data_IF_723143537580
#
_entry.id   IF_723143537580
#
_cell.length_a   1.000
_cell.length_b   1.000
_cell.length_c   1.000
_cell.angle_alpha   90.00
_cell.angle_beta   90.00
_cell.angle_gamma   90.00
#
_symmetry.space_group_name_H-M   'P 1'
#
loop_
_entity.id
_entity.type
_entity.pdbx_description
1 polymer ?
#
# COMPACT_ATOMS: atom_id res chain seq x y z
N UNK A 1 11.43 -0.81 30.59
CA UNK A 1 12.07 -1.00 29.12
C UNK A 1 11.66 -0.05 28.49
N UNK A 2 12.58 1.15 28.19
CA UNK A 2 12.20 2.60 26.74
C UNK A 2 12.41 1.49 25.47
N UNK A 3 11.20 1.11 24.70
CA UNK A 3 11.37 0.92 23.61
C UNK A 3 11.97 2.45 23.02
N UNK A 4 13.12 2.39 22.35
CA UNK A 4 13.19 3.67 21.33
C UNK A 4 12.26 3.30 20.03
N UNK A 5 11.73 3.98 20.10
CA UNK A 5 10.28 4.34 19.27
C UNK A 5 11.34 4.73 17.39
N UNK A 6 11.69 5.90 18.05
CA UNK A 6 12.08 7.16 16.52
C UNK A 6 13.93 7.25 16.29
N UNK A 7 14.45 6.94 15.71
CA UNK A 7 15.98 7.24 14.46
C UNK A 7 15.89 8.57 14.37
N UNK A 8 16.56 9.25 14.55
CA UNK A 8 17.24 10.78 13.85
C UNK A 8 17.18 10.63 12.20
N UNK A 9 17.13 11.70 11.68
CA UNK A 9 17.21 11.99 10.01
C UNK A 9 18.85 11.23 9.80
N UNK A 10 19.72 11.36 10.48
CA UNK A 10 20.71 10.54 10.47
C UNK A 10 20.61 9.09 10.37
N UNK A 11 19.87 8.42 10.52
CA UNK A 11 19.52 6.93 10.37
C UNK A 11 18.87 5.90 9.57
N UNK A 12 17.93 6.82 9.32
CA UNK A 12 17.62 6.83 7.56
C UNK A 12 18.06 7.40 6.85
N UNK A 13 18.89 8.47 6.64
CA UNK A 13 19.76 8.47 5.58
C UNK A 13 21.01 7.14 5.34
N UNK A 14 21.36 6.55 7.03
CA UNK A 14 22.24 5.82 6.72
C UNK A 14 21.53 4.22 5.94
N UNK A 15 20.12 4.13 6.27
CA UNK A 15 20.11 3.11 6.01
C UNK A 15 19.62 3.03 4.33
N UNK A 16 19.52 3.98 3.53
CA UNK A 16 19.35 4.51 2.18
C UNK A 16 20.75 4.55 1.51
N UNK A 17 21.87 4.42 2.32
CA UNK A 17 23.36 4.71 1.80
C UNK A 17 24.13 3.84 2.11
N UNK A 18 23.78 2.85 2.68
CA UNK A 18 25.17 1.22 3.16
C UNK A 18 25.01 0.86 2.17
N UNK A 19 26.09 0.97 1.48
CA UNK A 19 26.96 -0.06 0.92
C UNK A 19 27.66 -1.11 1.73
N UNK A 20 27.85 -2.02 1.80
CA UNK A 20 28.41 -2.98 2.68
C UNK A 20 29.65 -2.88 3.62
N UNK A 21 30.10 -1.53 3.93
CA UNK A 21 31.62 -1.18 4.67
C UNK A 21 31.06 -0.60 6.19
N UNK A 22 30.52 -2.17 6.97
CA UNK A 22 30.54 -1.35 8.16
C UNK A 22 32.30 -1.33 8.90
N UNK A 23 32.64 -0.58 9.51
CA UNK A 23 33.28 -0.34 10.74
C UNK A 23 32.33 0.48 12.31
N UNK A 24 32.42 -1.00 12.73
CA UNK A 24 31.92 -0.44 14.07
C UNK A 24 33.10 -0.42 15.14
N UNK A 25 32.88 1.26 15.34
CA UNK A 25 33.86 2.05 16.17
C UNK A 25 33.12 3.34 16.81
N UNK A 26 31.96 3.23 17.47
CA UNK A 26 31.24 3.90 18.30
C UNK A 26 32.00 3.51 19.68
N UNK A 27 32.32 4.60 20.29
CA UNK A 27 32.71 4.39 21.79
C UNK A 27 31.70 4.66 22.38
N UNK A 28 32.43 3.27 23.48
CA UNK A 28 31.22 3.28 24.56
C UNK A 28 30.94 4.45 25.23
N UNK A 29 30.18 5.32 25.27
CA UNK A 29 29.25 6.59 26.16
C UNK A 29 28.63 5.99 27.33
N UNK A 30 28.98 6.08 28.30
CA UNK A 30 28.90 5.02 29.61
C UNK A 30 28.00 6.82 30.00
N UNK A 31 26.32 6.14 30.31
CA UNK A 31 25.20 6.72 30.55
C UNK A 31 25.05 6.89 31.81
N UNK A 32 25.53 8.64 32.05
CA UNK A 32 25.31 9.02 33.26
C UNK A 32 23.81 8.56 34.29
N UNK A 33 24.34 8.65 35.61
CA UNK A 33 23.16 8.49 36.31
C UNK A 33 21.63 9.74 35.91
N UNK A 34 20.55 9.92 35.38
CA UNK A 34 19.47 10.61 34.77
C UNK A 34 18.88 11.69 36.09
N UNK A 35 19.86 11.36 37.19
CA UNK A 35 18.96 11.94 37.99
C UNK A 35 20.11 13.94 38.40
N UNK A 36 20.83 13.83 37.26
CA UNK A 36 21.62 15.23 37.69
C UNK A 36 20.90 16.10 36.51
N UNK A 37 20.63 15.70 35.22
CA UNK A 37 20.82 16.35 33.93
C UNK A 37 19.52 17.56 33.84
N UNK A 38 19.85 18.89 33.93
CA UNK A 38 18.91 19.80 34.15
C UNK A 38 17.99 20.01 32.61
N UNK A 39 16.95 19.34 32.44
CA UNK A 39 16.41 19.04 31.43
C UNK A 39 15.38 20.28 30.70
N UNK A 40 16.02 20.48 29.75
CA UNK A 40 15.78 22.07 29.00
C UNK A 40 14.13 21.82 29.26
N UNK A 41 13.48 23.22 29.17
CA UNK A 41 12.24 23.15 29.50
C UNK A 41 10.85 22.47 28.32
N UNK A 42 11.22 22.86 27.00
CA UNK A 42 10.56 22.45 26.03
C UNK A 42 10.99 20.92 25.97
N UNK A 43 12.33 20.01 26.16
CA UNK A 43 11.99 18.75 26.15
C UNK A 43 11.51 17.82 27.29
N UNK A 44 11.47 18.38 28.57
CA UNK A 44 10.57 18.40 29.73
C UNK A 44 8.86 18.27 29.15
N UNK A 45 8.37 19.33 28.66
CA UNK A 45 6.90 19.39 27.76
C UNK A 45 6.89 18.12 26.92
N UNK A 46 7.50 17.98 26.07
CA UNK A 46 7.83 16.98 24.83
C UNK A 46 7.35 15.64 25.73
N UNK A 47 8.52 15.11 27.19
CA UNK A 47 8.15 14.15 27.55
C UNK A 47 6.66 14.04 28.53
N UNK A 48 6.39 15.12 29.18
CA UNK A 48 5.11 15.22 29.59
C UNK A 48 3.90 14.97 28.99
N UNK A 49 3.85 15.34 27.56
CA UNK A 49 2.97 15.12 26.94
C UNK A 49 2.68 14.14 26.57
N UNK A 50 3.87 13.39 25.74
CA UNK A 50 4.11 12.04 25.46
C UNK A 50 3.54 10.91 26.71
N UNK A 51 4.12 11.54 28.18
CA UNK A 51 3.32 10.38 29.27
C UNK A 51 1.76 10.99 29.17
N UNK A 52 1.44 11.66 29.06
CA UNK A 52 -0.05 12.21 29.26
C UNK A 52 -0.85 11.34 27.99
N UNK A 53 -0.38 11.14 26.98
CA UNK A 53 -0.95 10.60 25.71
C UNK A 53 -0.95 8.87 25.83
N UNK A 54 -0.24 8.75 26.38
CA UNK A 54 -0.11 6.72 26.56
C UNK A 54 -1.29 6.64 27.91
N UNK A 55 -0.90 7.67 28.76
CA UNK A 55 -2.33 7.13 29.95
C UNK A 55 -3.74 7.81 29.50
N UNK A 56 -4.25 8.04 27.84
CA UNK A 56 -5.30 8.01 27.66
C UNK A 56 -5.70 6.88 27.11
N UNK A 57 -7.21 6.67 27.55
CA UNK A 57 -8.05 5.24 26.81
C UNK A 57 -8.39 5.40 25.15
N UNK A 58 -7.03 4.43 24.85
CA UNK A 58 -6.83 3.97 23.83
C UNK A 58 -7.90 3.21 23.38
N UNK A 59 -9.06 2.68 22.63
CA UNK A 59 -9.87 2.35 22.14
C UNK A 59 -9.08 1.67 21.21
N UNK A 60 -10.30 0.02 21.55
CA UNK A 60 -9.15 -0.99 20.53
C UNK A 60 -10.36 -1.25 19.42
N UNK A 61 -10.94 -0.20 19.10
CA UNK A 61 -11.89 -0.35 18.00
C UNK A 61 -10.61 0.49 16.73
N UNK A 62 -10.53 -0.25 15.58
CA UNK A 62 -10.12 0.52 14.39
C UNK A 62 -11.49 1.27 13.66
N UNK A 63 -11.22 2.50 13.41
CA UNK A 63 -12.10 3.97 13.58
C UNK A 63 -11.10 5.00 12.56
N UNK A 64 -12.31 5.56 11.77
CA UNK A 64 -11.85 7.35 11.37
C UNK A 64 -11.67 7.54 12.16
N UNK A 65 -10.30 8.03 12.16
CA UNK A 65 -9.10 9.24 12.62
C UNK A 65 -8.59 8.82 14.07
N UNK A 66 -8.80 7.25 13.85
CA UNK A 66 -7.26 6.82 14.76
C UNK A 66 -6.34 6.90 14.58
N UNK A 67 -5.21 6.72 15.31
CA UNK A 67 -3.75 6.68 14.66
C UNK A 67 -3.33 5.32 15.24
N UNK A 68 -2.79 4.95 14.80
CA UNK A 68 -1.64 3.59 15.02
C UNK A 68 -0.28 3.72 14.79
N UNK A 69 0.04 2.96 15.85
CA UNK A 69 1.81 2.38 15.35
C UNK A 69 1.94 1.30 14.61
N UNK A 70 2.22 0.70 13.75
CA UNK A 70 2.58 -0.21 13.16
C UNK A 70 4.02 -0.98 13.17
N UNK A 71 4.22 -1.93 14.00
CA UNK A 71 5.91 -2.13 14.27
C UNK A 71 6.65 -2.53 13.29
N UNK A 72 7.80 -2.70 13.13
CA UNK A 72 8.41 -2.93 12.19
C UNK A 72 8.74 -4.96 11.74
N UNK A 73 8.33 -5.25 12.91
CA UNK A 73 7.93 -7.05 12.99
C UNK A 73 6.40 -7.41 12.05
N UNK A 74 5.62 -6.27 11.96
CA UNK A 74 4.80 -6.35 11.18
C UNK A 74 5.11 -6.22 9.14
N UNK A 75 6.06 -6.26 8.71
CA UNK A 75 6.53 -6.09 7.91
C UNK A 75 7.62 -7.25 7.36
N UNK A 76 7.84 -7.38 6.24
CA UNK A 76 8.92 -8.34 5.81
C UNK A 76 10.41 -8.05 5.78
N UNK A 77 11.09 -9.24 6.14
CA UNK A 77 12.68 -9.26 6.63
C UNK A 77 13.30 -8.15 5.66
N UNK A 78 13.26 -8.14 4.44
CA UNK A 78 13.99 -7.52 3.40
C UNK A 78 13.49 -6.11 2.92
N UNK A 79 12.60 -5.35 3.64
CA UNK A 79 11.86 -4.53 3.37
C UNK A 79 11.22 -3.91 4.53
N UNK A 80 11.52 -4.58 5.73
CA UNK A 80 11.26 -3.89 6.90
C UNK A 80 11.89 -2.74 7.51
N UNK A 81 10.89 -1.76 7.96
CA UNK A 81 11.38 0.00 8.39
C UNK A 81 11.88 -0.74 9.67
N UNK A 82 12.98 0.54 9.80
CA UNK A 82 13.73 0.13 11.34
C UNK A 82 12.96 0.79 12.29
N UNK A 83 12.38 1.50 12.32
CA UNK A 83 11.20 1.71 13.09
C UNK A 83 9.80 2.03 13.14
N UNK A 84 8.90 1.66 14.08
CA UNK A 84 7.48 1.81 13.94
C UNK A 84 6.69 2.96 12.80
N UNK A 85 5.65 2.44 11.69
CA UNK A 85 5.11 3.73 11.05
C UNK A 85 4.03 3.93 11.55
N UNK A 86 3.58 5.38 11.39
CA UNK A 86 2.40 5.62 12.36
C UNK A 86 1.14 5.95 10.79
N UNK A 87 0.44 5.72 11.84
CA UNK A 87 -0.84 5.58 10.38
C UNK A 87 -2.04 6.10 10.63
N UNK A 88 -2.75 7.41 9.83
CA UNK A 88 -3.77 8.03 10.74
C UNK A 88 -4.93 7.28 9.59
N UNK A 89 -5.94 6.69 9.74
CA UNK A 89 -6.96 5.84 9.43
C UNK A 89 -7.90 6.72 9.51
N UNK A 90 -8.50 6.50 7.50
CA UNK A 90 -9.94 7.24 7.65
C UNK A 90 -10.59 6.47 7.20
N UNK A 91 -11.07 5.32 6.02
CA UNK A 91 -12.06 4.74 5.94
C UNK A 91 -11.21 3.38 5.64
N UNK A 92 -12.49 2.14 6.53
CA UNK A 92 -12.32 0.91 6.09
C UNK A 92 -12.68 0.60 4.90
N UNK A 93 -12.30 -0.07 4.26
CA UNK A 93 -12.95 -0.96 2.95
C UNK A 93 -13.43 -2.14 3.45
N UNK A 94 -14.46 -2.50 3.84
CA UNK A 94 -14.80 -3.56 4.56
C UNK A 94 -14.98 -4.41 3.55
N UNK A 95 -14.73 -4.71 2.13
CA UNK A 95 -15.02 -5.77 1.00
C UNK A 95 -13.66 -6.53 1.00
N UNK A 96 -12.78 -5.75 1.82
CA UNK A 96 -10.78 -6.36 1.57
C UNK A 96 -10.37 -6.31 3.06
N UNK A 97 -11.03 -5.79 4.01
CA UNK A 97 -10.76 -5.91 5.25
C UNK A 97 -9.34 -4.91 5.19
N UNK A 98 -9.49 -3.61 4.46
CA UNK A 98 -8.01 -2.82 4.60
C UNK A 98 -8.85 -1.81 5.03
N UNK A 99 -7.73 -1.01 5.43
CA UNK A 99 -7.63 0.62 5.70
C UNK A 99 -7.09 1.54 4.60
N UNK A 100 -7.77 2.70 3.80
CA UNK A 100 -7.12 3.34 3.35
C UNK A 100 -6.58 4.76 4.80
N UNK A 101 -5.05 5.08 4.77
CA UNK A 101 -4.53 5.41 5.69
C UNK A 101 -3.70 6.18 5.29
N UNK A 102 -3.19 7.71 5.65
CA UNK A 102 -1.72 8.18 5.65
C UNK A 102 -1.03 8.17 6.89
N UNK A 103 0.36 8.90 6.15
CA UNK A 103 1.57 8.66 6.96
C UNK A 103 1.24 9.44 7.99
N UNK A 104 1.51 9.56 9.19
CA UNK A 104 2.02 10.09 10.58
C UNK A 104 3.45 10.53 10.53
N UNK A 105 3.78 11.96 10.91
CA UNK A 105 5.30 11.73 11.18
C UNK A 105 5.58 12.84 12.36
N UNK A 106 6.56 12.82 12.50
CA UNK A 106 6.98 13.65 13.84
C UNK A 106 7.22 15.13 13.57
N UNK A 107 8.22 15.23 12.46
CA UNK A 107 8.62 16.58 11.81
C UNK A 107 8.13 17.97 10.98
N UNK A 108 7.35 18.26 12.11
CA UNK A 108 6.26 19.23 11.52
C UNK A 108 7.11 20.71 10.82
N UNK A 109 8.13 20.65 11.17
CA UNK A 109 8.74 21.80 10.30
C UNK A 109 9.39 21.27 8.79
N UNK A 110 9.01 20.00 8.31
CA UNK A 110 9.32 19.19 6.96
C UNK A 110 7.50 19.35 6.33
N UNK A 111 6.74 20.20 7.25
CA UNK A 111 5.19 20.00 6.55
C UNK A 111 5.57 20.76 4.82
N UNK A 112 4.73 20.29 4.10
CA UNK A 112 4.25 21.10 2.91
C UNK A 112 3.11 21.50 2.94
N UNK A 113 2.72 21.95 1.75
CA UNK A 113 1.37 22.80 1.43
C UNK A 113 -0.15 21.85 1.67
N UNK A 114 0.44 20.42 1.67
CA UNK A 114 -0.47 19.17 1.47
C UNK A 114 -0.59 18.69 3.03
N UNK A 115 0.52 19.06 3.75
CA UNK A 115 0.33 18.29 4.71
C UNK A 115 -0.23 19.26 6.02
N UNK A 116 -0.84 18.52 6.74
CA UNK A 116 -1.37 18.77 8.75
C UNK A 116 -0.74 18.80 9.39
N UNK A 117 -0.80 19.61 10.02
CA UNK A 117 0.06 19.99 11.47
C UNK A 117 -0.98 19.53 12.08
N UNK A 118 -0.80 18.62 12.94
CA UNK A 118 -1.71 18.58 14.33
C UNK A 118 -1.64 19.44 14.83
N UNK A 119 -2.75 20.60 15.77
CA UNK A 119 -2.72 21.59 16.70
C UNK A 119 -2.79 20.72 17.99
N UNK A 120 -1.56 21.54 18.46
CA UNK A 120 -1.35 20.90 20.19
C UNK A 120 -2.48 20.54 20.94
N UNK A 121 -3.53 21.18 20.66
CA UNK A 121 -5.02 21.19 21.68
C UNK A 121 -5.56 19.76 21.22
N UNK A 122 -5.13 19.16 20.33
CA UNK A 122 -5.46 17.90 20.55
C UNK A 122 -4.84 16.56 21.62
N UNK A 123 -3.51 16.93 21.92
CA UNK A 123 -2.62 16.12 23.04
C UNK A 123 -2.54 15.29 22.76
N UNK A 124 -2.00 14.72 21.47
CA UNK A 124 -1.66 13.46 20.46
C UNK A 124 -0.32 13.45 21.24
N UNK A 125 0.18 12.10 20.73
CA UNK A 125 2.04 12.04 21.19
C UNK A 125 2.42 12.86 20.26
N UNK A 126 3.48 13.62 20.53
CA UNK A 126 4.61 14.52 19.48
C UNK A 126 5.11 13.38 18.27
N UNK A 127 4.78 12.53 18.79
CA UNK A 127 4.90 11.68 17.40
C UNK A 127 4.59 11.65 16.28
N UNK A 128 3.35 12.17 16.58
CA UNK A 128 2.01 12.39 15.80
C UNK A 128 1.58 13.66 15.47
N UNK A 129 2.55 14.73 14.96
CA UNK A 129 3.17 16.19 14.66
C UNK A 129 2.14 16.29 13.76
N UNK A 130 2.33 15.51 12.23
CA UNK A 130 1.85 15.48 11.22
C UNK A 130 1.09 14.39 10.32
N UNK A 131 0.03 15.03 9.14
CA UNK A 131 -0.46 14.08 8.76
C UNK A 131 -0.23 14.51 7.01
N UNK A 132 0.50 13.29 6.75
CA UNK A 132 1.25 13.59 5.12
C UNK A 132 -0.21 13.46 4.34
N UNK A 133 -1.12 14.30 3.60
CA UNK A 133 -2.30 13.55 3.42
C UNK A 133 -2.22 13.61 1.54
N UNK A 134 -1.23 13.92 1.07
CA UNK A 134 -0.48 13.22 -0.06
C UNK A 134 0.55 11.89 0.00
N UNK A 135 0.37 11.41 1.00
CA UNK A 135 0.98 10.04 1.14
C UNK A 135 0.31 9.64 1.48
N UNK A 136 -0.82 9.10 0.72
CA UNK A 136 -2.19 7.88 1.40
C UNK A 136 -1.87 6.35 0.86
N UNK A 137 -1.84 5.33 1.92
CA UNK A 137 -1.45 4.02 1.98
C UNK A 137 -2.99 3.11 1.79
N UNK A 138 -3.11 1.79 1.38
CA UNK A 138 -3.88 1.10 1.69
C UNK A 138 -3.18 -0.15 1.96
N UNK A 139 -3.80 -0.64 3.43
CA UNK A 139 -2.82 -1.99 4.02
C UNK A 139 -4.15 -2.91 4.68
N UNK A 140 -3.88 -3.91 5.09
CA UNK A 140 -4.81 -4.44 6.32
C UNK A 140 -4.05 -3.96 7.60
N UNK A 141 -4.91 -3.81 8.91
CA UNK A 141 -3.82 -3.39 10.17
C UNK A 141 -3.77 -4.66 10.73
N UNK A 142 -2.44 -4.76 11.07
CA UNK A 142 -1.87 -5.70 11.95
C UNK A 142 -2.30 -5.88 13.07
N UNK A 143 -2.58 -6.94 13.75
CA UNK A 143 -3.30 -6.92 15.09
C UNK A 143 -2.25 -6.80 16.08
N UNK A 144 -0.66 -6.32 15.95
CA UNK A 144 0.39 -6.19 16.92
C UNK A 144 0.17 -4.33 17.07
N UNK A 145 -0.49 -3.99 15.77
CA UNK A 145 -0.88 -2.39 15.75
C UNK A 145 -0.99 -1.41 17.11
N UNK A 146 -0.45 -0.88 17.20
CA UNK A 146 -1.13 -0.16 18.54
C UNK A 146 -1.75 1.42 18.51
N UNK A 147 -2.69 1.39 19.44
CA UNK A 147 -3.52 2.60 19.36
C UNK A 147 -2.70 3.73 19.73
N UNK A 148 -2.67 4.65 18.62
CA UNK A 148 -1.74 6.36 19.73
C UNK A 148 -2.35 7.52 20.02
N UNK A 149 -3.87 7.41 20.00
CA UNK A 149 -4.78 8.27 20.47
C UNK A 149 -5.89 8.67 18.83
N UNK A 150 -6.54 9.73 18.65
CA UNK A 150 -7.40 9.55 17.82
C UNK A 150 -7.32 11.18 17.24
N UNK A 151 -7.52 11.62 16.01
CA UNK A 151 -7.95 12.68 15.68
C UNK A 151 -9.28 13.52 16.19
N UNK A 152 -9.51 14.70 16.19
CA UNK A 152 -10.40 15.17 16.01
C UNK A 152 -11.15 15.27 14.77
N UNK A 153 -12.59 15.34 14.67
CA UNK A 153 -13.29 15.39 13.62
C UNK A 153 -13.14 16.22 12.66
N UNK A 154 -12.84 17.79 13.14
CA UNK A 154 -12.17 18.61 12.58
C UNK A 154 -11.07 18.23 11.77
N UNK A 155 -9.81 17.99 12.26
CA UNK A 155 -8.39 17.82 11.97
C UNK A 155 -8.92 16.88 10.74
N UNK A 156 -9.58 16.12 11.03
CA UNK A 156 -9.97 14.47 10.07
C UNK A 156 -10.70 15.03 8.56
N UNK A 157 -11.01 15.80 8.59
CA UNK A 157 -11.53 16.70 7.76
C UNK A 157 -11.03 17.19 6.67
N UNK A 158 -10.13 17.94 8.06
CA UNK A 158 -9.06 18.65 6.60
C UNK A 158 -8.52 18.16 6.28
N UNK A 159 -7.69 16.73 7.08
CA UNK A 159 -6.43 16.03 6.44
C UNK A 159 -7.49 15.38 4.88
N UNK A 160 -8.81 14.74 4.71
CA UNK A 160 -9.86 14.56 3.55
C UNK A 160 -9.33 15.60 2.95
N UNK A 161 -9.78 16.73 2.90
CA UNK A 161 -9.74 17.91 2.09
C UNK A 161 -8.17 18.37 1.53
N UNK A 162 -7.19 18.34 2.34
CA UNK A 162 -6.07 18.60 1.86
C UNK A 162 -5.53 17.27 1.16
N UNK A 163 -6.06 16.00 1.45
CA UNK A 163 -5.46 15.03 0.31
C UNK A 163 -6.41 15.20 -0.85
N UNK A 164 -7.86 15.39 -0.72
CA UNK A 164 -8.20 15.57 -2.30
C UNK A 164 -7.47 17.11 -2.82
N UNK A 165 -7.30 18.32 -2.55
CA UNK A 165 -6.14 19.40 -3.03
C UNK A 165 -5.00 18.54 -3.67
N UNK A 166 -4.51 17.52 -2.72
CA UNK A 166 -3.19 16.74 -3.68
C UNK A 166 -3.27 16.19 -4.44
N UNK A 167 -4.57 15.49 -4.91
CA UNK A 167 -4.32 14.41 -5.99
C UNK A 167 -5.09 15.89 -7.25
N UNK A 168 -5.73 16.37 -6.97
CA UNK A 168 -6.09 17.52 -7.91
C UNK A 168 -5.10 18.37 -8.13
N UNK A 169 -4.06 18.56 -7.61
CA UNK A 169 -3.07 19.40 -8.01
C UNK A 169 -3.58 20.65 -7.68
N UNK A 170 -4.26 21.01 -6.61
CA UNK A 170 -4.56 22.62 -6.39
C UNK A 170 -2.97 23.36 -6.35
N UNK A 171 -3.14 24.18 -7.68
CA UNK A 171 -2.01 25.20 -6.99
C UNK A 171 -1.89 25.94 -5.58
N UNK A 172 -0.92 25.85 -5.31
CA UNK A 172 -0.30 26.98 -4.02
C UNK A 172 -0.81 28.16 -4.39
N UNK A 173 -0.91 28.55 -3.12
CA UNK A 173 -1.09 30.48 -3.21
C UNK A 173 -0.23 31.02 -2.83
N UNK A 174 0.72 30.42 -1.44
CA UNK A 174 1.66 30.88 -0.87
C UNK A 174 2.49 30.84 -1.28
N UNK A 175 4.01 31.79 -1.04
CA UNK A 175 5.25 31.33 -1.89
C UNK A 175 6.23 30.38 -0.67
N UNK A 176 6.82 29.22 -1.46
CA UNK A 176 8.00 28.54 -0.52
C UNK A 176 8.60 29.83 0.61
N UNK A 177 8.50 28.73 1.57
CA UNK A 177 9.12 28.81 2.64
C UNK A 177 9.43 28.10 3.51
N UNK A 178 10.21 26.90 3.74
CA UNK A 178 10.29 25.90 4.49
C UNK A 178 10.62 25.92 6.17
N UNK A 179 10.15 25.03 7.42
CA UNK A 179 10.28 25.31 8.46
C UNK A 179 8.51 26.37 8.57
N UNK A 180 7.58 26.93 7.19
CA UNK A 180 6.96 27.77 7.92
C UNK A 180 5.71 26.89 8.10
N UNK A 181 5.12 27.23 9.28
CA UNK A 181 3.33 26.49 9.14
C UNK A 181 2.49 27.89 9.84
N UNK A 182 1.37 27.44 8.53
CA UNK A 182 0.81 29.12 8.99
C UNK A 182 -1.15 28.46 9.21
N UNK A 183 -1.60 28.68 9.28
CA UNK A 183 -3.01 28.52 9.76
C UNK A 183 -3.64 28.84 8.01
N UNK A 184 -4.59 28.12 7.51
CA UNK A 184 -4.87 28.11 5.98
C UNK A 184 -6.53 27.46 5.58
N UNK A 185 -6.79 28.19 4.76
CA UNK A 185 -8.19 27.75 4.49
C UNK A 185 -7.95 26.44 3.82
N UNK A 186 -8.93 25.56 4.39
CA UNK A 186 -9.09 24.46 2.96
C UNK A 186 -10.45 24.26 2.42
N UNK A 187 -10.56 24.07 1.11
CA UNK A 187 -12.02 23.77 0.76
C UNK A 187 -13.19 25.72 1.75
N UNK A 188 -13.89 25.57 1.60
CA UNK A 188 -14.89 26.63 2.29
C UNK A 188 -15.38 26.65 2.99
N UNK A 189 -14.99 25.55 4.04
CA UNK A 189 -15.68 25.87 5.31
C UNK A 189 -14.73 25.22 6.30
N UNK A 190 -13.62 24.84 5.91
CA UNK A 190 -11.97 24.51 7.31
C UNK A 190 -11.28 24.99 6.64
N UNK A 191 -10.38 24.84 7.95
CA UNK A 191 -9.09 25.58 8.30
C UNK A 191 -8.35 24.38 9.12
N UNK A 192 -6.67 24.95 8.11
CA UNK A 192 -5.90 23.89 8.34
C UNK A 192 -4.49 23.89 8.78
N UNK A 193 -3.73 23.66 9.71
CA UNK A 193 -2.19 24.18 9.89
C UNK A 193 -1.33 23.13 8.95
N UNK A 194 -1.01 23.96 8.24
CA UNK A 194 -0.10 23.39 6.94
C UNK A 194 0.89 24.42 6.71
N UNK A 195 2.23 23.47 6.42
CA UNK A 195 3.41 24.16 5.97
C UNK A 195 3.42 25.08 4.67
N UNK A 196 4.19 25.12 4.10
CA UNK A 196 4.44 26.18 2.83
C UNK A 196 4.64 24.96 1.54
N UNK A 197 4.46 25.66 0.56
CA UNK A 197 4.80 24.93 -0.78
C UNK A 197 6.11 24.73 -1.12
N UNK A 198 6.50 23.54 -2.09
CA UNK A 198 8.20 22.62 -1.86
C UNK A 198 8.43 23.56 -3.18
N UNK A 199 9.78 24.14 -2.90
CA UNK A 199 10.16 24.70 -4.36
C UNK A 199 11.13 23.34 -4.81
N UNK A 200 11.66 23.55 -6.11
CA UNK A 200 12.68 22.15 -6.46
C UNK A 200 13.79 22.44 -6.21
N UNK A 201 14.28 23.05 -5.04
CA UNK A 201 15.54 22.66 -4.45
C UNK A 201 15.74 22.67 -2.72
N UNK A 202 14.41 22.43 -2.51
CA UNK A 202 13.79 22.18 -1.44
C UNK A 202 14.54 21.23 -0.41
N UNK A 203 14.97 21.35 0.88
CA UNK A 203 15.09 20.31 1.69
C UNK A 203 13.94 18.61 2.01
N UNK A 204 13.13 19.27 1.65
CA UNK A 204 12.14 18.75 2.08
C UNK A 204 11.92 17.63 0.50
N UNK A 205 11.99 18.23 -0.75
CA UNK A 205 12.09 17.12 -1.35
C UNK A 205 12.77 15.79 -1.41
N UNK A 206 13.47 15.52 -0.74
CA UNK A 206 14.52 14.67 -0.22
C UNK A 206 13.72 13.78 0.75
N UNK A 207 13.42 14.28 1.73
CA UNK A 207 12.27 14.04 2.91
C UNK A 207 10.83 13.41 2.22
N UNK A 208 10.39 13.93 1.45
CA UNK A 208 9.05 13.61 0.42
C UNK A 208 9.55 11.71 -0.31
N UNK A 209 10.71 12.36 -1.20
CA UNK A 209 11.02 11.11 -1.80
C UNK A 209 11.10 9.89 -1.20
N UNK A 210 11.88 10.48 0.05
CA UNK A 210 11.75 8.79 0.95
C UNK A 210 10.63 8.04 1.72
N UNK A 211 10.01 8.87 2.24
CA UNK A 211 8.42 8.71 2.71
C UNK A 211 7.82 7.65 1.77
N UNK A 212 7.64 8.45 0.25
CA UNK A 212 7.24 7.78 -0.71
C UNK A 212 7.83 6.30 -0.93
N UNK A 213 8.88 6.10 -0.70
CA UNK A 213 10.13 4.65 -1.43
C UNK A 213 9.03 3.53 -0.29
N UNK A 214 9.12 4.62 1.10
CA UNK A 214 8.67 4.10 2.18
C UNK A 214 7.54 2.96 1.74
N UNK A 215 6.14 4.17 1.27
CA UNK A 215 4.86 3.75 1.29
C UNK A 215 4.83 2.79 -0.08
N UNK A 216 5.15 3.11 -1.01
CA UNK A 216 5.42 2.18 -2.34
C UNK A 216 5.78 0.65 -2.19
N UNK A 217 6.80 0.42 -1.05
CA UNK A 217 7.53 -0.88 -0.35
C UNK A 217 6.20 -1.60 0.43
N UNK A 218 5.41 -0.59 0.89
CA UNK A 218 4.37 -1.27 2.28
C UNK A 218 3.29 -1.80 0.76
N UNK A 219 2.58 -0.40 0.18
CA UNK A 219 1.38 -0.82 -0.09
C UNK A 219 1.26 -2.29 -1.61
N UNK A 220 2.98 -1.98 -2.06
CA UNK A 220 2.85 -3.50 -2.77
C UNK A 220 2.69 -4.82 -2.04
N UNK A 221 3.09 -5.22 -0.89
CA UNK A 221 2.95 -6.33 -0.02
C UNK A 221 1.34 -6.34 0.44
N UNK A 222 0.56 -5.11 0.31
CA UNK A 222 -0.74 -5.28 0.89
C UNK A 222 -1.47 -5.79 -0.49
N UNK A 223 -0.95 -5.34 -1.67
CA UNK A 223 -1.33 -5.69 -3.10
C UNK A 223 -1.51 -7.02 -3.21
N UNK A 224 0.08 -7.78 -3.27
CA UNK A 224 0.60 -9.25 -3.06
C UNK A 224 -0.83 -9.92 -1.94
N UNK A 225 -0.62 -9.44 -0.77
CA UNK A 225 -1.40 -10.23 0.23
C UNK A 225 -2.59 -10.58 -0.17
N UNK A 226 -3.50 -9.08 -0.96
CA UNK A 226 -4.87 -9.36 -1.73
C UNK A 226 -5.04 -10.31 -2.70
N UNK A 227 -3.60 -10.26 -3.62
CA UNK A 227 -3.87 -11.12 -4.99
C UNK A 227 -4.04 -12.52 -4.48
N UNK A 228 -2.91 -13.08 -3.58
CA UNK A 228 -2.38 -14.09 -3.29
C UNK A 228 -3.73 -15.53 -2.89
N UNK A 229 -4.71 -14.77 -2.63
CA UNK A 229 -6.34 -15.73 -2.61
C UNK A 229 -7.36 -15.91 -3.54
N UNK A 230 -6.72 -14.73 -4.72
CA UNK A 230 -8.02 -14.90 -5.90
C UNK A 230 -6.52 -15.60 -6.78
N UNK A 231 -5.07 -15.63 -6.83
CA UNK A 231 -4.36 -16.24 -7.86
C UNK A 231 -4.25 -17.64 -7.47
N UNK A 232 -4.41 -18.53 -6.16
CA UNK A 232 -4.68 -19.20 -5.59
C UNK A 232 -6.25 -20.21 -5.97
N UNK A 233 -6.99 -19.23 -5.36
CA UNK A 233 -8.48 -20.06 -6.15
C UNK A 233 -8.89 -20.08 -7.73
N UNK A 234 -8.12 -19.37 -8.49
CA UNK A 234 -8.25 -19.48 -9.87
C UNK A 234 -7.09 -20.73 -10.67
N UNK A 235 -6.03 -21.10 -9.61
CA UNK A 235 -4.94 -21.86 -9.89
C UNK A 235 -5.55 -23.23 -9.31
N UNK A 236 -6.44 -23.10 -8.41
CA UNK A 236 -6.92 -24.83 -7.86
C UNK A 236 -8.29 -24.65 -8.74
N UNK A 237 -9.06 -23.74 -10.00
CA UNK A 237 -9.82 -24.05 -10.44
C UNK A 237 -9.13 -24.32 -11.66
N UNK A 238 -8.28 -23.25 -12.44
CA UNK A 238 -7.64 -24.40 -13.49
C UNK A 238 -7.68 -25.71 -13.67
N UNK A 239 -6.72 -26.33 -11.97
CA UNK A 239 -6.48 -27.89 -12.04
C UNK A 239 -7.54 -28.72 -11.53
N UNK A 240 -8.98 -28.01 -11.20
CA UNK A 240 -10.24 -28.57 -11.41
C UNK A 240 -10.68 -29.44 -12.37
N UNK A 241 -10.77 -27.97 -13.61
CA UNK A 241 -10.51 -27.64 -14.79
C UNK A 241 -9.81 -28.84 -15.95
N UNK A 242 -9.00 -28.81 -15.49
CA UNK A 242 -8.06 -30.00 -16.38
C UNK A 242 -8.18 -31.42 -15.88
N UNK A 243 -8.38 -31.19 -14.44
CA UNK A 243 -8.68 -33.51 -14.04
C UNK A 243 -10.14 -33.33 -14.67
N UNK A 244 -11.26 -32.43 -14.64
CA UNK A 244 -12.28 -32.75 -15.52
C UNK A 244 -12.23 -33.24 -16.79
N UNK A 245 -10.92 -32.37 -17.76
CA UNK A 245 -11.09 -32.69 -19.15
C UNK A 245 -10.43 -33.72 -19.13
N UNK A 246 -9.63 -34.88 -17.89
CA UNK A 246 -8.71 -36.03 -18.14
C UNK A 246 -7.48 -35.49 -18.68
N UNK A 247 -6.62 -34.07 -18.37
CA UNK A 247 -5.41 -33.61 -19.24
C UNK A 247 -4.83 -33.91 -18.09
N UNK A 248 -3.43 -33.31 -18.72
CA UNK A 248 -2.36 -32.94 -18.39
C UNK A 248 -2.56 -31.03 -17.83
N UNK A 249 -1.43 -30.73 -16.62
CA UNK A 249 -1.41 -29.36 -16.54
C UNK A 249 -0.07 -29.59 -16.13
N UNK A 250 1.05 -28.73 -16.88
CA UNK A 250 2.71 -28.36 -16.52
C UNK A 250 2.89 -27.18 -16.47
N UNK A 251 3.67 -27.15 -15.33
CA UNK A 251 3.92 -25.62 -15.56
C UNK A 251 5.13 -25.41 -16.76
N UNK A 252 5.18 -23.99 -17.14
CA UNK A 252 5.53 -23.74 -17.75
C UNK A 252 6.27 -21.89 -18.04
N UNK A 253 6.97 -21.81 -18.75
CA UNK A 253 7.43 -20.30 -18.53
C UNK A 253 7.22 -19.77 -19.72
N UNK A 254 5.88 -18.59 -19.72
CA UNK A 254 5.80 -17.82 -20.34
C UNK A 254 6.82 -16.76 -21.02
N UNK A 255 7.07 -16.87 -22.49
CA UNK A 255 7.49 -15.93 -22.68
C UNK A 255 6.66 -14.67 -23.60
N UNK A 256 6.48 -13.63 -23.18
CA UNK A 256 5.49 -12.61 -23.51
C UNK A 256 6.57 -11.84 -24.88
N UNK A 257 5.53 -11.50 -25.42
CA UNK A 257 6.18 -10.39 -26.76
C UNK A 257 6.45 -9.09 -26.49
N UNK A 258 8.01 -9.26 -26.42
CA UNK A 258 8.77 -7.77 -25.91
C UNK A 258 8.43 -6.41 -25.00
N UNK A 259 7.40 -6.35 -24.16
CA UNK A 259 7.56 -5.59 -23.16
C UNK A 259 6.54 -5.59 -21.78
N UNK A 260 6.61 -6.79 -21.23
CA UNK A 260 6.00 -6.82 -20.17
C UNK A 260 7.03 -7.21 -18.90
N UNK A 261 6.13 -6.58 -17.37
CA UNK A 261 7.30 -6.92 -16.49
C UNK A 261 6.99 -8.61 -15.88
N UNK A 262 7.98 -9.67 -15.98
CA UNK A 262 7.97 -10.80 -15.99
C UNK A 262 7.89 -10.63 -14.30
N UNK A 263 7.78 -10.32 -13.77
CA UNK A 263 8.23 -10.89 -12.08
C UNK A 263 6.82 -11.73 -11.10
N UNK A 264 5.85 -11.39 -11.84
CA UNK A 264 4.59 -12.32 -11.12
C UNK A 264 3.47 -13.12 -11.69
N UNK A 265 4.29 -13.20 -12.85
CA UNK A 265 3.13 -14.03 -14.06
C UNK A 265 3.67 -15.90 -13.21
N UNK A 266 2.20 -16.39 -13.44
CA UNK A 266 2.22 -17.75 -13.53
C UNK A 266 1.92 -18.51 -15.38
N UNK A 267 2.21 -19.78 -15.16
CA UNK A 267 1.39 -19.81 -17.02
C UNK A 267 2.13 -21.31 -16.48
N UNK A 268 0.75 -22.31 -17.20
CA UNK A 268 0.19 -23.57 -17.37
C UNK A 268 0.45 -23.80 -18.80
N UNK A 269 0.92 -25.33 -19.03
CA UNK A 269 0.34 -25.96 -20.44
C UNK A 269 -0.66 -26.84 -20.28
N UNK A 270 -1.82 -26.73 -20.74
CA UNK A 270 -2.46 -27.68 -20.66
C UNK A 270 -2.72 -28.72 -21.90
N UNK A 271 -2.32 -30.13 -21.81
CA UNK A 271 -1.80 -30.94 -22.92
C UNK A 271 -0.77 -30.42 -23.76
N UNK A 272 -1.60 -30.43 -25.30
CA UNK A 272 -0.96 -30.01 -26.69
C UNK A 272 -2.10 -29.01 -27.08
N UNK A 273 -3.13 -28.64 -26.10
CA UNK A 273 -4.28 -27.81 -26.66
C UNK A 273 -3.70 -26.27 -26.73
N UNK A 274 -3.88 -25.77 -25.33
CA UNK A 274 -3.27 -24.39 -25.09
C UNK A 274 -2.39 -24.29 -23.84
N UNK A 275 -2.06 -23.18 -23.44
CA UNK A 275 -0.80 -22.54 -22.52
C UNK A 275 -2.34 -21.43 -22.14
N UNK A 276 -1.73 -21.38 -20.68
CA UNK A 276 -2.72 -20.33 -19.92
C UNK A 276 -1.81 -19.91 -19.34
N UNK A 277 -1.84 -18.12 -18.71
CA UNK A 277 -1.24 -17.67 -17.58
C UNK A 277 -2.43 -16.49 -16.98
N UNK A 278 -1.78 -16.41 -16.06
CA UNK A 278 -2.83 -15.26 -14.78
C UNK A 278 -1.65 -14.53 -14.55
N UNK A 279 -1.79 -13.02 -14.75
CA UNK A 279 -1.08 -12.07 -14.71
C UNK A 279 -1.85 -10.86 -13.76
N UNK A 280 -1.73 -11.02 -12.70
CA UNK A 280 -2.18 -9.98 -11.72
C UNK A 280 -1.88 -8.20 -12.43
N UNK A 281 -3.20 -7.96 -12.19
CA UNK A 281 -3.40 -6.19 -13.16
C UNK A 281 -4.16 -5.41 -12.28
N UNK A 282 -4.48 -5.44 -11.59
CA UNK A 282 -4.99 -4.48 -10.08
C UNK A 282 -5.43 -5.80 -8.58
N UNK A 283 -5.90 -5.32 -8.12
CA UNK A 283 -6.38 -5.50 -6.48
C UNK A 283 -7.25 -6.79 -6.51
N UNK A 284 -8.20 -6.41 -7.38
CA UNK A 284 -8.93 -7.73 -8.05
C UNK A 284 -8.95 -8.23 -9.13
N UNK A 285 -8.32 -7.85 -9.97
CA UNK A 285 -8.15 -8.05 -11.67
C UNK A 285 -7.04 -9.02 -11.77
N UNK A 286 -7.37 -10.15 -12.12
CA UNK A 286 -6.26 -10.92 -12.89
C UNK A 286 -6.29 -11.19 -14.54
N UNK A 287 -5.55 -10.72 -15.44
CA UNK A 287 -5.58 -10.92 -16.50
C UNK A 287 -5.24 -12.67 -16.50
N UNK A 288 -6.04 -13.17 -17.51
CA UNK A 288 -6.15 -14.49 -17.73
C UNK A 288 -5.60 -14.44 -19.61
N UNK A 289 -4.28 -15.09 -19.86
CA UNK A 289 -3.95 -15.48 -21.11
C UNK A 289 -4.25 -16.67 -21.44
N UNK A 290 -4.37 -16.74 -22.37
CA UNK A 290 -4.77 -17.47 -23.25
C UNK A 290 -3.81 -17.92 -24.36
N UNK A 291 -2.57 -18.83 -24.80
CA UNK A 291 -2.74 -19.47 -26.19
C UNK A 291 -2.50 -20.48 -26.63
N UNK A 292 -3.26 -20.67 -28.08
CA UNK A 292 -3.65 -21.93 -28.18
C UNK A 292 -1.84 -22.22 -29.24
N UNK A 293 -1.83 -23.36 -28.40
CA UNK A 293 -0.80 -24.90 -29.29
C UNK A 293 -0.72 -25.42 -30.73
N UNK A 294 -1.88 -25.09 -30.94
CA UNK A 294 -2.48 -25.98 -32.42
C UNK A 294 -2.64 -25.10 -33.64
N UNK A 295 -2.53 -25.64 -34.41
CA UNK A 295 -2.98 -24.66 -36.03
C UNK A 295 -4.09 -24.95 -36.11
N UNK A 296 -5.05 -24.57 -34.90
CA UNK A 296 -6.87 -24.59 -35.37
C UNK A 296 -6.85 -23.09 -35.05
N UNK A 297 -8.49 -22.26 -35.04
CA UNK A 297 -9.29 -21.31 -34.68
C UNK A 297 -10.17 -21.39 -33.17
N UNK A 298 -10.19 -20.59 -32.34
CA UNK A 298 -10.52 -20.61 -30.93
C UNK A 298 -11.23 -19.88 -30.92
N UNK A 299 -12.68 -20.10 -30.20
CA UNK A 299 -13.17 -18.50 -29.72
C UNK A 299 -12.87 -18.97 -28.30
N UNK A 300 -12.94 -17.70 -27.57
CA UNK A 300 -12.77 -17.69 -26.20
C UNK A 300 -13.72 -16.58 -25.83
N UNK A 301 -14.60 -16.93 -24.31
CA UNK A 301 -15.63 -16.03 -24.39
C UNK A 301 -15.67 -16.07 -22.94
N UNK A 302 -15.79 -15.02 -22.27
CA UNK A 302 -15.45 -14.84 -20.76
C UNK A 302 -17.23 -14.22 -20.46
N UNK A 303 -17.92 -14.62 -19.72
CA UNK A 303 -19.24 -14.74 -19.36
C UNK A 303 -19.28 -14.28 -17.66
N UNK A 304 -20.15 -14.05 -17.23
CA UNK A 304 -20.68 -13.31 -15.68
C UNK A 304 -21.93 -13.65 -15.64
N UNK A 305 -22.76 -14.40 -14.64
CA UNK A 305 -24.07 -14.52 -14.59
C UNK A 305 -24.83 -14.97 -16.16
N UNK A 306 -24.04 -15.50 -16.74
CA UNK A 306 -24.84 -15.81 -18.44
C UNK A 306 -24.70 -14.72 -19.28
N UNK A 307 -24.39 -13.22 -18.31
CA UNK A 307 -23.85 -12.20 -19.31
C UNK A 307 -22.48 -12.07 -20.00
N UNK A 308 -22.50 -12.40 -21.55
CA UNK A 308 -21.06 -12.04 -22.18
C UNK A 308 -20.71 -10.72 -21.85
N UNK A 309 -19.23 -10.89 -21.35
CA UNK A 309 -18.53 -9.64 -21.24
C UNK A 309 -17.75 -9.39 -22.13
N UNK A 310 -16.74 -10.89 -22.29
CA UNK A 310 -15.61 -10.61 -23.79
C UNK A 310 -15.74 -11.47 -24.44
N UNK A 311 -15.21 -11.62 -25.67
CA UNK A 311 -15.12 -12.66 -26.77
C UNK A 311 -13.33 -11.85 -27.98
N UNK A 312 -12.77 -13.40 -27.71
CA UNK A 312 -11.72 -13.03 -28.36
C UNK A 312 -11.42 -14.05 -29.27
N UNK A 313 -10.73 -14.28 -30.56
CA UNK A 313 -10.90 -15.37 -31.38
C UNK A 313 -8.99 -15.49 -31.50
N UNK A 314 -8.52 -16.88 -31.50
CA UNK A 314 -7.74 -17.10 -31.82
C UNK A 314 -7.25 -17.55 -33.18
N UNK A 315 -6.37 -17.33 -33.67
CA UNK A 315 -6.34 -18.16 -35.60
C UNK A 315 -5.26 -18.83 -36.11
N UNK A 316 -4.43 -18.80 -34.95
CA UNK A 316 -3.26 -19.67 -35.23
C UNK A 316 -2.08 -19.80 -33.79
N UNK A 317 -1.25 -20.77 -33.66
CA UNK A 317 -0.39 -21.04 -32.35
C UNK A 317 0.19 -19.99 -31.70
N UNK A 318 0.39 -18.79 -32.09
CA UNK A 318 1.18 -17.50 -31.59
C UNK A 318 -0.26 -16.52 -31.59
N UNK A 319 -1.73 -16.27 -31.70
CA UNK A 319 -2.67 -15.89 -31.33
C UNK A 319 -2.43 -15.84 -29.62
N UNK A 320 -2.53 -14.87 -29.07
CA UNK A 320 -2.77 -15.14 -27.42
C UNK A 320 -4.41 -13.84 -27.39
N UNK A 321 -5.02 -14.23 -26.34
CA UNK A 321 -6.15 -13.74 -25.84
C UNK A 321 -5.70 -13.52 -24.32
N UNK A 322 -6.19 -11.84 -24.14
CA UNK A 322 -6.36 -11.50 -22.86
C UNK A 322 -7.68 -11.59 -22.16
N UNK A 323 -8.55 -11.88 -21.33
CA UNK A 323 -9.65 -11.78 -20.59
C UNK A 323 -9.16 -11.21 -19.13
N UNK A 324 -9.78 -10.04 -18.79
CA UNK A 324 -9.64 -9.84 -17.10
C UNK A 324 -11.04 -10.46 -16.50
N UNK A 325 -10.45 -11.15 -15.39
CA UNK A 325 -11.22 -11.95 -14.36
C UNK A 325 -10.86 -10.99 -12.92
N UNK A 326 -12.56 -10.90 -12.83
CA UNK A 326 -12.72 -10.06 -11.51
C UNK A 326 -13.23 -10.79 -9.98
N UNK A 327 -12.79 -10.54 -9.00
CA UNK A 327 -13.31 -11.24 -7.49
C UNK A 327 -14.54 -11.28 -7.46
N UNK A 328 -15.48 -10.20 -8.03
CA UNK A 328 -16.70 -9.66 -7.84
C UNK A 328 -17.49 -10.89 -7.73
N UNK A 329 -17.70 -11.73 -8.79
CA UNK A 329 -18.85 -12.93 -8.91
C UNK A 329 -18.47 -14.23 -9.78
N UNK A 330 -19.57 -14.88 -10.24
CA UNK A 330 -19.54 -16.37 -10.66
C UNK A 330 -18.90 -16.28 -12.17
N UNK A 331 -18.10 -16.70 -12.54
CA UNK A 331 -17.38 -16.75 -14.10
C UNK A 331 -17.37 -17.35 -14.53
N UNK A 332 -17.34 -17.46 -15.81
CA UNK A 332 -17.60 -19.09 -16.84
C UNK A 332 -16.72 -18.48 -18.09
N UNK A 333 -15.26 -19.12 -18.83
CA UNK A 333 -14.47 -19.29 -19.51
C UNK A 333 -14.88 -20.75 -20.83
N UNK A 334 -15.85 -19.84 -21.64
CA UNK A 334 -15.46 -21.07 -22.54
C UNK A 334 -14.68 -20.91 -24.08
N UNK A 335 -13.90 -21.68 -23.99
CA UNK A 335 -13.02 -22.21 -25.10
C UNK A 335 -14.01 -23.37 -26.24
N UNK A 336 -13.96 -22.68 -27.41
CA UNK A 336 -14.55 -23.77 -28.49
C UNK A 336 -13.43 -24.02 -29.49
N UNK A 337 -13.13 -24.77 -29.49
CA UNK A 337 -12.31 -25.24 -31.13
C UNK A 337 -12.29 -25.62 -31.75
N UNK A 338 -12.20 -25.46 -33.46
CA UNK A 338 -12.90 -25.81 -34.50
C UNK A 338 -14.11 -26.28 -33.93
N UNK A 339 -14.92 -27.49 -34.54
CA UNK A 339 -15.98 -27.96 -34.72
C UNK A 339 -16.17 -29.25 -33.47
N UNK A 340 -15.03 -29.05 -32.27
CA UNK A 340 -15.38 -29.69 -31.13
C UNK A 340 -16.39 -29.24 -30.14
N UNK A 341 -17.03 -29.66 -29.25
CA UNK A 341 -18.12 -29.02 -28.37
C UNK A 341 -17.40 -28.31 -27.48
N UNK A 342 -17.84 -27.24 -26.98
CA UNK A 342 -16.88 -25.99 -26.00
C UNK A 342 -16.70 -26.58 -25.01
N UNK A 343 -15.67 -25.95 -24.15
CA UNK A 343 -14.99 -26.22 -22.95
C UNK A 343 -15.35 -25.45 -22.22
N UNK A 344 -16.19 -25.60 -21.07
CA UNK A 344 -16.83 -24.63 -20.28
C UNK A 344 -15.77 -24.63 -18.82
N UNK A 345 -15.28 -23.57 -18.60
CA UNK A 345 -14.39 -23.84 -17.37
C UNK A 345 -15.42 -22.89 -16.48
N UNK A 346 -15.52 -23.26 -15.20
CA UNK A 346 -16.24 -22.13 -14.27
C UNK A 346 -15.51 -22.24 -13.13
N UNK A 347 -15.52 -20.59 -12.97
CA UNK A 347 -14.91 -19.58 -12.10
C UNK A 347 -15.74 -19.43 -10.72
N UNK A 348 -15.54 -20.56 -9.62
CA UNK A 348 -16.25 -20.55 -8.65
C UNK A 348 -15.21 -20.24 -7.38
N UNK A 349 -15.96 -19.44 -6.57
CA UNK A 349 -15.07 -19.09 -5.58
C UNK A 349 -15.62 -20.24 -4.74
N UNK A 350 -14.69 -20.87 -3.67
CA UNK A 350 -15.22 -21.70 -2.42
C UNK A 350 -15.08 -20.53 -0.80
#
# INVERSE_FOLDING_TARGET
MTRNVWPSLASIARQLHASDDVIDDTPFVELLPFDDIDLPPHIAALIEQRVASQQRPQGNALQPGQLVSVPPSAFPPDRRPAVPVLLALDREDYRHGTWHAWVVAGEADYAGWHDLVVPAEEGLDPAAAMIQAWNAIELRIPVEAIPMGRLSIESLSAARLLAADAVERCPATASPRPGHIALRPVGDHCWALTGTPVAAKDPRTVYRAMYRKMITALSREAQSARQQPLLAGLVASIERFVHELGKSLEPVRWLPDAMGDESEMRAWRIDELFEVALLPVADKAVELRVRLLRNDTAMIALYQQDLLLETEKLSGPEDEAALTLTDDETMAVTIAIGYHAPLIWHIRRR
#
